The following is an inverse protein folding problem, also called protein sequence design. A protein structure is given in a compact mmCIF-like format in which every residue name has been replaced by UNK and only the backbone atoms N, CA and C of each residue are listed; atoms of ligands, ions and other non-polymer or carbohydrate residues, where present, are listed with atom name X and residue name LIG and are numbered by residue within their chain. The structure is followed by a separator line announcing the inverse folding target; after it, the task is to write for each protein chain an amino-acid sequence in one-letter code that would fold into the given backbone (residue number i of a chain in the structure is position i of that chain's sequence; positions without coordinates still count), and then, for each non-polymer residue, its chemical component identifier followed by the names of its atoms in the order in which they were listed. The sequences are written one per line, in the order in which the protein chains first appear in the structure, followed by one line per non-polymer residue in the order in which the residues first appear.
data_IF_038524946031
#
_entry.id   IF_038524946031
#
_cell.length_a   1.000
_cell.length_b   1.000
_cell.length_c   1.000
_cell.angle_alpha   90.00
_cell.angle_beta   90.00
_cell.angle_gamma   90.00
#
_symmetry.space_group_name_H-M   'P 1'
#
loop_
_entity.id
_entity.type
_entity.pdbx_description
1 polymer ?
#
# COMPACT_ATOMS: atom_id res chain seq x y z
N UNK A 1 16.24 -1.40 -26.66
CA UNK A 1 15.90 -0.63 -25.42
C UNK A 1 14.78 -1.45 -24.63
N UNK A 2 14.99 -2.18 -23.52
CA UNK A 2 13.78 -3.10 -22.70
C UNK A 2 13.13 -1.90 -22.21
N UNK A 3 11.85 -1.78 -21.91
CA UNK A 3 10.99 -0.81 -21.36
C UNK A 3 11.00 -0.98 -19.93
N UNK A 4 11.13 0.16 -19.19
CA UNK A 4 11.43 -0.21 -17.43
C UNK A 4 10.43 -0.44 -17.22
N UNK A 5 10.14 -1.86 -17.09
CA UNK A 5 8.84 -2.95 -16.63
C UNK A 5 8.23 -1.70 -15.15
N UNK A 6 8.85 -0.66 -14.35
CA UNK A 6 8.30 0.04 -13.46
C UNK A 6 7.55 1.36 -14.15
N UNK A 7 7.64 1.51 -15.22
CA UNK A 7 7.24 2.89 -15.80
C UNK A 7 5.92 2.18 -17.09
N UNK A 8 4.85 2.38 -15.80
CA UNK A 8 3.77 2.14 -17.14
C UNK A 8 2.87 2.52 -18.17
N UNK A 9 3.51 3.99 -18.03
CA UNK A 9 2.45 5.25 -18.93
C UNK A 9 3.64 6.24 -19.05
N UNK A 10 4.02 6.70 -20.54
CA UNK A 10 5.19 8.15 -20.59
C UNK A 10 4.47 9.21 -19.50
N UNK A 11 5.08 9.83 -18.68
CA UNK A 11 5.08 10.80 -17.95
C UNK A 11 4.50 10.33 -16.41
N UNK A 12 4.11 9.14 -16.04
CA UNK A 12 4.65 8.69 -14.92
C UNK A 12 5.68 8.18 -14.06
N UNK A 13 5.89 8.60 -12.77
CA UNK A 13 7.04 7.63 -12.56
C UNK A 13 6.99 6.44 -11.91
N UNK A 14 8.06 5.86 -11.89
CA UNK A 14 8.38 4.10 -11.71
C UNK A 14 7.77 3.75 -10.61
N UNK A 15 6.94 3.14 -10.96
CA UNK A 15 5.87 2.04 -9.67
C UNK A 15 7.35 1.30 -8.89
N UNK A 16 6.84 0.94 -7.58
CA UNK A 16 8.24 0.55 -6.39
C UNK A 16 8.53 -0.88 -6.76
N UNK A 17 7.18 -1.57 -7.37
CA UNK A 17 7.37 -3.08 -7.45
C UNK A 17 6.66 -3.32 -9.13
N UNK A 18 6.69 -4.12 -10.11
CA UNK A 18 6.47 -4.69 -11.02
C UNK A 18 5.09 -5.94 -10.51
N UNK A 19 4.24 -5.93 -11.76
CA UNK A 19 3.16 -6.78 -11.55
C UNK A 19 3.92 -8.05 -11.41
N UNK A 20 4.82 -8.45 -11.77
CA UNK A 20 5.59 -9.73 -11.65
C UNK A 20 6.24 -10.04 -9.95
N UNK A 21 7.11 -8.72 -9.83
CA UNK A 21 6.90 -9.10 -8.41
C UNK A 21 6.68 -9.21 -7.19
N UNK A 22 5.13 -8.37 -7.57
CA UNK A 22 3.74 -8.04 -6.63
C UNK A 22 3.52 -9.80 -6.62
N UNK A 23 3.25 -10.37 -7.94
CA UNK A 23 2.12 -11.92 -7.89
C UNK A 23 3.82 -12.49 -7.17
N UNK A 24 4.75 -12.61 -7.34
CA UNK A 24 5.42 -13.52 -6.81
C UNK A 24 5.80 -13.49 -4.96
N UNK A 25 5.71 -12.25 -4.57
CA UNK A 25 5.95 -11.98 -3.25
C UNK A 25 4.35 -12.40 -2.45
N UNK A 26 3.38 -12.64 -3.30
CA UNK A 26 2.02 -12.75 -3.09
C UNK A 26 1.81 -14.25 -3.10
N UNK A 27 0.37 -15.17 -2.14
CA UNK A 27 0.17 -16.03 -1.75
C UNK A 27 -0.88 -16.43 -1.14
N UNK A 28 -1.70 -17.21 -1.22
CA UNK A 28 -3.03 -17.43 -0.76
C UNK A 28 -2.62 -17.78 0.97
N UNK A 29 -2.88 -16.70 1.55
CA UNK A 29 -2.87 -16.68 3.15
C UNK A 29 -1.94 -15.81 3.94
N UNK A 30 -1.16 -14.88 3.20
CA UNK A 30 -1.10 -13.23 3.09
C UNK A 30 -1.62 -12.79 3.30
N UNK A 31 -1.51 -12.12 4.94
CA UNK A 31 -2.46 -11.57 5.46
C UNK A 31 -1.58 -9.75 5.84
N UNK A 32 -2.21 -8.99 5.75
CA UNK A 32 -1.53 -7.47 6.04
C UNK A 32 -2.58 -6.84 7.33
N UNK A 33 -2.45 -6.45 8.18
CA UNK A 33 -3.40 -5.85 9.25
C UNK A 33 -2.60 -4.17 9.09
N UNK A 34 -3.47 -3.38 9.08
CA UNK A 34 -3.03 -1.93 9.04
C UNK A 34 -3.65 -1.22 10.12
N UNK A 35 -3.34 -0.07 10.67
CA UNK A 35 -3.93 1.03 11.40
C UNK A 35 -4.53 1.81 10.61
N UNK A 36 -5.61 2.39 10.67
CA UNK A 36 -5.84 3.76 9.81
C UNK A 36 -6.80 4.36 10.83
N UNK A 37 -5.97 5.65 11.07
CA UNK A 37 -6.16 6.89 11.79
C UNK A 37 -6.32 8.01 10.93
N UNK A 38 -7.64 8.67 11.13
CA UNK A 38 -8.13 9.74 10.13
C UNK A 38 -8.84 10.49 11.22
N UNK A 39 -8.38 11.98 10.39
CA UNK A 39 -8.72 12.99 11.79
C UNK A 39 -10.69 13.51 11.47
N UNK A 40 -10.61 13.20 13.16
CA UNK A 40 -12.17 13.65 13.19
C UNK A 40 -13.10 12.12 13.11
N UNK A 41 -12.20 10.99 13.30
CA UNK A 41 -12.88 9.24 13.41
C UNK A 41 -12.28 8.83 14.06
N UNK A 42 -12.67 7.34 14.51
CA UNK A 42 -12.22 6.17 16.04
C UNK A 42 -11.30 5.88 14.42
N UNK A 43 -9.89 5.46 15.23
CA UNK A 43 -8.83 4.51 14.90
C UNK A 43 -9.94 3.27 14.54
N UNK A 44 -9.13 2.53 13.37
CA UNK A 44 -9.81 0.92 13.20
C UNK A 44 -8.64 0.06 12.46
N UNK A 45 -8.85 -0.58 12.85
CA UNK A 45 -7.95 -2.38 11.80
C UNK A 45 -8.32 -2.71 10.77
N UNK A 46 -7.64 -2.45 9.80
CA UNK A 46 -8.38 -3.34 8.32
C UNK A 46 -7.02 -4.10 8.00
N UNK A 47 -7.86 -5.40 8.03
CA UNK A 47 -7.14 -6.41 7.56
C UNK A 47 -7.15 -7.02 6.35
N UNK A 48 -6.70 -7.33 5.56
CA UNK A 48 -6.71 -7.84 4.14
C UNK A 48 -5.86 -9.24 4.13
N UNK A 49 -6.49 -10.06 3.69
CA UNK A 49 -6.14 -11.62 3.09
C UNK A 49 -6.58 -11.67 2.14
N UNK A 50 -4.98 -12.57 1.41
CA UNK A 50 -5.28 -13.35 0.04
C UNK A 50 -5.89 -14.20 -0.27
N UNK A 51 -6.74 -14.40 -0.47
CA UNK A 51 -7.87 -16.01 -0.29
C UNK A 51 -7.62 -16.41 -1.75
N UNK A 52 -7.42 -15.93 -2.92
CA UNK A 52 -7.22 -17.07 -3.80
C UNK A 52 -6.19 -15.88 -5.07
N UNK A 53 -5.13 -16.74 -5.64
CA UNK A 53 -4.25 -15.98 -6.15
C UNK A 53 -3.97 -17.09 -7.49
N UNK A 54 -3.78 -16.38 -8.73
CA UNK A 54 -3.83 -16.95 -10.08
C UNK A 54 -2.72 -16.36 -10.75
N UNK A 55 -2.59 -16.47 -11.81
CA UNK A 55 -1.72 -15.90 -13.05
C UNK A 55 -1.97 -14.50 -13.24
N UNK A 56 -3.41 -14.45 -13.24
CA UNK A 56 -4.17 -13.44 -14.16
C UNK A 56 -4.03 -12.09 -12.51
N UNK A 57 -4.32 -12.52 -11.51
CA UNK A 57 -4.34 -11.29 -10.55
C UNK A 57 -5.00 -12.18 -8.94
N UNK A 58 -5.12 -11.69 -8.30
CA UNK A 58 -5.70 -12.00 -6.82
C UNK A 58 -6.85 -11.59 -6.20
N UNK A 59 -8.05 -12.50 -5.04
CA UNK A 59 -9.01 -11.92 -4.54
C UNK A 59 -8.52 -12.16 -3.27
N UNK A 60 -9.29 -10.69 -2.75
CA UNK A 60 -8.42 -10.49 -1.48
C UNK A 60 -9.85 -10.28 -1.01
N UNK A 61 -9.96 -10.46 0.34
CA UNK A 61 -10.90 -10.36 1.58
C UNK A 61 -10.46 -9.46 2.63
N UNK A 62 -11.50 -8.15 2.77
CA UNK A 62 -10.83 -6.82 3.75
C UNK A 62 -11.98 -6.80 4.96
N UNK A 63 -11.40 -6.91 5.88
CA UNK A 63 -12.36 -7.13 7.40
C UNK A 63 -11.52 -5.80 7.96
N UNK A 64 -13.03 -4.93 8.00
CA UNK A 64 -12.93 -3.93 9.12
C UNK A 64 -12.77 -3.52 10.77
N UNK A 65 -12.57 -3.67 12.02
CA UNK A 65 -12.28 -4.09 13.11
C UNK A 65 -12.23 -2.77 14.15
N UNK A 66 -12.75 -2.72 14.80
CA UNK A 66 -12.24 -1.55 15.97
C UNK A 66 -11.07 -2.15 16.77
N UNK A 67 -10.43 -1.02 17.47
CA UNK A 67 -9.17 -1.34 18.34
C UNK A 67 -9.27 -2.56 18.92
N UNK A 68 -10.61 -3.07 19.85
CA UNK A 68 -10.94 -3.65 20.44
C UNK A 68 -11.03 -5.28 20.04
N UNK A 69 -10.97 -4.79 18.58
CA UNK A 69 -10.96 -6.11 17.96
C UNK A 69 -12.89 -6.46 17.71
N UNK A 70 -13.95 -5.85 17.63
CA UNK A 70 -15.23 -6.29 17.29
C UNK A 70 -15.47 -5.44 15.98
N UNK A 71 -15.83 -6.29 15.15
CA UNK A 71 -16.18 -6.23 13.43
C UNK A 71 -16.95 -4.96 13.08
N UNK A 72 -16.10 -4.09 12.74
CA UNK A 72 -17.20 -2.73 11.85
C UNK A 72 -18.39 -2.66 11.20
N UNK A 73 -18.24 -4.35 10.09
CA UNK A 73 -18.75 -4.42 9.21
C UNK A 73 -18.59 -5.78 9.08
N UNK A 74 -19.70 -6.44 7.43
CA UNK A 74 -18.87 -7.47 6.55
C UNK A 74 -17.98 -7.00 6.48
N UNK A 75 -17.28 -8.59 5.73
CA UNK A 75 -15.68 -8.54 4.93
C UNK A 75 -16.28 -8.24 3.70
N UNK A 76 -15.29 -7.46 3.01
CA UNK A 76 -15.39 -7.07 1.59
C UNK A 76 -14.60 -7.87 0.91
N UNK A 77 -15.04 -8.31 -0.10
CA UNK A 77 -14.37 -9.23 -1.22
C UNK A 77 -14.13 -8.55 -2.81
N UNK A 78 -12.44 -8.30 -2.85
CA UNK A 78 -12.19 -7.84 -4.41
C UNK A 78 -11.42 -8.38 -4.85
N UNK A 79 -11.70 -8.48 -6.30
CA UNK A 79 -10.61 -8.79 -7.10
C UNK A 79 -9.95 -8.22 -7.68
N UNK A 80 -8.50 -8.08 -8.27
CA UNK A 80 -7.51 -7.50 -8.82
C UNK A 80 -6.59 -7.84 -9.47
N UNK A 81 -6.35 -7.89 -10.98
CA UNK A 81 -5.13 -8.08 -11.54
C UNK A 81 -4.03 -7.54 -11.38
N UNK A 82 -2.68 -8.49 -11.15
CA UNK A 82 -1.67 -7.97 -10.67
C UNK A 82 -1.02 -6.54 -11.75
N UNK A 83 -1.44 -6.16 -12.42
CA UNK A 83 -1.31 -5.04 -13.16
C UNK A 83 -2.20 -4.15 -12.55
N UNK A 84 -3.51 -4.07 -12.28
CA UNK A 84 -4.01 -2.80 -10.80
C UNK A 84 -3.69 -3.07 -10.07
N UNK A 85 -2.78 -3.98 -9.40
CA UNK A 85 -2.14 -3.58 -8.16
C UNK A 85 -0.89 -2.84 -8.73
N UNK A 86 -0.40 -3.19 -9.36
CA UNK A 86 0.99 -2.19 -10.06
C UNK A 86 0.38 -1.29 -10.12
N UNK A 87 -0.57 -0.46 -10.95
CA UNK A 87 -0.99 0.83 -11.02
C UNK A 87 -1.92 1.76 -9.96
N UNK A 88 -1.70 0.99 -8.81
CA UNK A 88 -2.25 1.88 -7.28
C UNK A 88 -1.28 2.64 -6.92
N UNK A 89 -0.01 2.95 -7.74
CA UNK A 89 1.23 3.57 -7.44
C UNK A 89 2.13 4.03 -8.47
N UNK A 90 1.22 4.03 -9.51
CA UNK A 90 1.60 4.74 -10.75
C UNK A 90 1.04 6.32 -10.79
N UNK A 91 2.16 7.15 -10.36
CA UNK A 91 1.89 8.48 -10.12
C UNK A 91 2.22 9.04 -11.01
N UNK A 92 1.83 10.19 -11.40
CA UNK A 92 2.44 11.24 -12.45
C UNK A 92 3.63 11.84 -11.76
N UNK A 93 5.09 12.01 -12.76
CA UNK A 93 6.36 12.34 -12.93
C UNK A 93 6.48 13.49 -12.10
N UNK A 94 5.83 14.60 -12.52
CA UNK A 94 5.96 15.99 -12.60
C UNK A 94 5.68 16.51 -10.71
N UNK A 95 4.45 15.64 -10.33
CA UNK A 95 4.04 15.55 -8.90
C UNK A 95 4.69 14.95 -8.12
N UNK A 96 5.44 13.87 -8.34
CA UNK A 96 6.24 12.94 -7.64
C UNK A 96 7.80 13.26 -7.02
N UNK A 97 7.99 12.83 -5.76
CA UNK A 97 9.35 12.07 -5.63
C UNK A 97 9.49 11.04 -4.88
N UNK A 98 10.86 10.67 -5.28
CA UNK A 98 11.17 9.23 -4.99
C UNK A 98 12.21 9.25 -4.40
N UNK A 99 12.59 8.88 -2.79
CA UNK A 99 14.28 8.75 -2.06
C UNK A 99 14.03 7.75 -1.13
N UNK A 100 15.22 7.38 -1.28
CA UNK A 100 15.67 6.22 -0.52
C UNK A 100 15.46 6.92 1.07
N UNK A 101 14.41 5.91 1.98
CA UNK A 101 14.48 6.31 3.72
C UNK A 101 14.68 4.51 4.33
N UNK A 102 14.57 5.23 5.75
CA UNK A 102 14.42 3.75 6.71
C UNK A 102 13.73 3.91 7.65
N UNK A 103 12.92 3.30 8.36
CA UNK A 103 12.15 3.80 9.18
C UNK A 103 11.57 2.75 9.95
N UNK A 104 11.42 2.69 11.28
CA UNK A 104 10.43 2.06 12.29
C UNK A 104 9.12 1.73 12.11
N UNK A 105 8.71 0.42 12.52
CA UNK A 105 7.31 0.52 11.92
C UNK A 105 6.99 -1.03 13.58
N UNK A 106 5.79 -1.03 13.30
CA UNK A 106 5.12 -1.81 14.65
C UNK A 106 5.40 -3.73 13.41
N UNK A 107 6.14 -3.53 12.61
CA UNK A 107 7.09 -5.16 12.14
C UNK A 107 8.50 -4.86 12.23
N UNK A 108 9.13 -3.56 12.92
CA UNK A 108 10.54 -3.88 12.70
C UNK A 108 11.24 -2.48 12.07
N UNK A 109 12.18 -2.39 11.42
CA UNK A 109 12.87 -1.24 11.18
C UNK A 109 13.07 -1.74 9.43
N UNK A 110 12.50 -0.79 8.54
CA UNK A 110 12.75 -1.27 7.03
C UNK A 110 13.31 -0.44 6.05
N UNK A 111 14.05 -0.72 5.31
CA UNK A 111 14.80 0.11 4.45
C UNK A 111 13.22 -0.15 3.35
N UNK A 112 13.19 1.34 2.87
CA UNK A 112 11.75 1.78 2.02
C UNK A 112 12.70 2.56 0.66
N UNK A 113 11.42 2.87 -0.25
CA UNK A 113 11.29 4.02 -1.13
C UNK A 113 10.18 5.02 -0.60
N UNK A 114 10.50 5.94 -0.09
CA UNK A 114 9.52 7.04 0.25
C UNK A 114 8.91 7.75 -1.33
N UNK A 115 7.99 8.08 -1.28
CA UNK A 115 7.13 8.60 -2.33
C UNK A 115 6.46 9.94 -1.94
N UNK A 116 6.28 10.87 -2.15
CA UNK A 116 5.79 12.42 -1.93
C UNK A 116 4.93 12.58 -3.23
N UNK A 117 3.98 12.27 -3.46
CA UNK A 117 2.74 12.84 -4.19
C UNK A 117 1.99 14.08 -3.77
N UNK A 118 2.15 15.41 -4.77
CA UNK A 118 1.81 16.60 -4.34
C UNK A 118 1.03 16.69 -5.45
N UNK A 119 -0.62 16.69 -5.31
CA UNK A 119 -1.65 17.29 -6.01
C UNK A 119 -2.36 18.57 -4.94
N UNK A 120 -2.37 19.63 -6.05
CA UNK A 120 -2.66 21.25 -4.90
C UNK A 120 -2.22 21.21 -3.56
N UNK A 121 -3.16 21.62 -2.61
CA UNK A 121 -2.92 21.74 -1.17
C UNK A 121 -2.65 20.27 -0.66
N UNK A 122 -2.67 19.42 -0.91
CA UNK A 122 -2.33 17.89 -0.55
C UNK A 122 -0.89 16.93 -0.58
N UNK A 123 -0.37 16.53 0.14
CA UNK A 123 0.48 15.73 0.03
C UNK A 123 0.20 14.29 0.13
N UNK A 124 0.36 13.05 -0.44
CA UNK A 124 -0.24 11.97 -0.18
C UNK A 124 1.24 11.08 -0.40
N UNK A 125 1.98 10.73 1.05
CA UNK A 125 3.49 10.27 1.20
C UNK A 125 3.11 8.61 1.66
N UNK A 126 3.61 7.98 0.92
CA UNK A 126 3.91 6.89 1.17
C UNK A 126 5.02 5.73 1.00
N UNK A 127 5.20 4.98 1.83
CA UNK A 127 6.82 4.25 1.99
C UNK A 127 6.59 3.03 1.86
N UNK A 128 7.38 2.53 0.87
CA UNK A 128 7.04 0.93 0.11
C UNK A 128 8.28 0.26 0.97
N UNK A 129 8.44 -0.58 1.51
CA UNK A 129 9.50 -1.42 1.66
C UNK A 129 10.20 -2.16 0.53
N UNK A 130 10.97 -1.89 0.90
CA UNK A 130 12.04 -2.62 -0.80
C UNK A 130 11.77 -4.36 -0.72
N UNK A 131 12.01 -4.81 0.67
CA UNK A 131 11.77 -6.16 0.84
C UNK A 131 10.26 -6.74 1.01
N UNK A 132 9.31 -5.93 0.60
CA UNK A 132 7.98 -6.33 0.88
C UNK A 132 7.16 -5.97 -0.10
N UNK A 133 7.25 -6.60 -1.30
CA UNK A 133 7.00 -6.14 -2.75
C UNK A 133 5.10 -5.71 -2.55
N UNK A 134 4.40 -5.36 -3.24
CA UNK A 134 2.56 -5.12 -2.83
C UNK A 134 2.35 -3.82 -1.63
N UNK A 135 1.63 -3.81 -1.31
CA UNK A 135 0.92 -1.95 -0.80
C UNK A 135 2.25 -1.73 0.30
N UNK A 136 2.22 -0.22 0.71
CA UNK A 136 2.94 0.37 1.35
C UNK A 136 2.93 0.21 2.80
N UNK A 137 4.08 -0.01 3.47
CA UNK A 137 3.87 -0.47 4.86
C UNK A 137 3.38 1.11 6.05
N UNK A 138 3.90 2.18 5.09
CA UNK A 138 2.88 2.95 5.88
C UNK A 138 2.75 4.25 4.81
N UNK A 139 1.44 4.81 5.28
CA UNK A 139 0.59 5.70 4.07
C UNK A 139 0.38 7.10 5.41
N UNK A 140 1.00 8.55 4.66
CA UNK A 140 0.11 9.53 5.21
C UNK A 140 0.10 10.61 4.47
N UNK A 141 -1.47 11.13 4.61
CA UNK A 141 -2.11 12.35 3.70
C UNK A 141 -1.88 13.75 4.39
N UNK A 142 -1.63 14.49 3.97
CA UNK A 142 -1.13 16.04 4.65
C UNK A 142 -2.17 16.95 3.91
N UNK A 143 -2.88 17.90 4.36
CA UNK A 143 -3.43 18.72 3.44
C UNK A 143 -3.77 20.25 4.31
N UNK A 144 -3.26 20.99 3.89
CA UNK A 144 -2.58 22.15 4.20
C UNK A 144 -1.21 22.42 5.11
N UNK A 145 -0.68 21.21 5.41
CA UNK A 145 0.37 20.98 6.27
C UNK A 145 0.19 20.00 7.72
N UNK A 146 -1.60 20.02 7.98
CA UNK A 146 -1.89 18.96 8.93
C UNK A 146 -2.21 17.24 8.54
N UNK A 147 -1.75 16.67 9.20
CA UNK A 147 -1.58 15.66 9.02
C UNK A 147 -3.33 15.15 9.17
N UNK A 148 -4.33 14.63 7.82
CA UNK A 148 -5.86 14.59 7.66
C UNK A 148 -6.20 12.45 8.01
N UNK A 149 -4.80 11.88 7.39
CA UNK A 149 -5.01 10.44 7.35
C UNK A 149 -3.48 10.01 7.41
N UNK A 150 -3.70 8.83 8.04
CA UNK A 150 -2.33 8.02 8.99
C UNK A 150 -2.67 6.40 8.66
N UNK A 151 -1.86 5.56 7.73
CA UNK A 151 -2.37 4.43 7.37
C UNK A 151 -0.96 3.51 7.71
N UNK A 152 -0.51 2.56 8.69
CA UNK A 152 0.32 1.86 9.32
C UNK A 152 0.28 0.84 9.01
N UNK A 153 1.46 -0.36 8.54
CA UNK A 153 1.29 -1.62 8.91
C UNK A 153 1.59 -1.91 10.22
N UNK A 154 0.88 -3.11 11.15
CA UNK A 154 0.76 -3.21 11.91
C UNK A 154 1.21 -4.80 12.51
N UNK A 155 0.76 -5.39 11.04
CA UNK A 155 0.84 -6.67 11.25
C UNK A 155 0.94 -6.79 9.90
N UNK A 156 1.98 -8.20 9.87
CA UNK A 156 2.55 -8.62 8.17
C UNK A 156 2.51 -10.22 8.26
N UNK A 157 1.75 -11.05 8.36
CA UNK A 157 1.72 -12.28 8.00
C UNK A 157 1.99 -12.82 6.68
N UNK A 158 2.90 -13.84 6.87
CA UNK A 158 3.26 -14.94 5.04
C UNK A 158 2.66 -16.33 5.52
N UNK A 159 2.14 -16.20 4.04
CA UNK A 159 1.71 -17.83 3.99
C UNK A 159 2.65 -18.96 4.20
#
# INVERSE_FOLDING_TARGET
MAEDSHVLEAGQAPTPFTAAEIRMATRVGKSITRRVESAGADPFLLISTYVECDEAGATLERSRLSLDGSPLGEPEVMKATWLDLQRHASFTADDTTIEPDRIETGIGALDCLRYTVRHGGTDEIFWFATSLPGMPIQQMTRTDGQIVESVSVVDYTIA
#
